data_IF_980328388999
#
_entry.id   IF_980328388999
#
_cell.length_a   1.000
_cell.length_b   1.000
_cell.length_c   1.000
_cell.angle_alpha   90.00
_cell.angle_beta   90.00
_cell.angle_gamma   90.00
#
_symmetry.space_group_name_H-M   'P 1'
#
loop_
_entity.id
_entity.type
_entity.pdbx_description
1 polymer ?
#
# COMPACT_ATOMS: atom_id res chain seq x y z
N UNK A 1 4.44 23.50 19.26
CA UNK A 1 5.37 23.53 18.18
C UNK A 1 4.56 22.13 17.30
N UNK A 2 4.43 22.83 16.00
CA UNK A 2 4.40 21.61 14.70
C UNK A 2 5.60 21.15 14.09
N UNK A 3 5.81 20.00 14.68
CA UNK A 3 7.00 18.94 13.84
C UNK A 3 5.99 18.71 12.84
N UNK A 4 6.17 18.44 11.39
CA UNK A 4 6.21 17.83 10.69
C UNK A 4 7.14 17.40 9.66
N UNK A 5 7.85 16.01 10.30
CA UNK A 5 8.43 14.60 9.30
C UNK A 5 8.18 14.77 7.87
N UNK A 6 8.62 15.65 7.43
CA UNK A 6 8.55 15.10 5.76
C UNK A 6 9.42 13.77 5.86
N UNK A 7 8.85 12.28 5.35
CA UNK A 7 9.55 11.09 5.51
C UNK A 7 10.55 11.12 3.72
N UNK A 8 11.48 10.89 3.91
CA UNK A 8 12.31 11.06 2.56
C UNK A 8 12.51 9.37 2.16
N UNK A 9 11.65 9.37 1.24
CA UNK A 9 11.51 8.12 -0.02
C UNK A 9 12.14 7.38 -0.12
N UNK A 10 12.55 5.85 0.46
CA UNK A 10 13.71 5.03 0.00
C UNK A 10 12.76 4.40 -1.21
N UNK A 11 13.29 4.47 -2.31
CA UNK A 11 13.24 3.67 -3.38
C UNK A 11 13.96 2.46 -3.59
N UNK A 12 13.63 1.16 -3.33
CA UNK A 12 14.47 0.26 -3.23
C UNK A 12 14.65 -0.40 -4.70
N UNK A 13 16.07 -1.09 -4.97
CA UNK A 13 15.94 -2.04 -6.11
C UNK A 13 15.47 -3.80 -5.56
N UNK A 14 15.05 -4.36 -6.73
CA UNK A 14 14.56 -5.13 -6.58
C UNK A 14 15.40 -6.25 -4.98
N UNK A 15 14.53 -7.05 -4.72
CA UNK A 15 14.98 -7.72 -4.08
C UNK A 15 15.07 -7.15 -1.83
N UNK A 16 14.49 -6.15 -2.12
CA UNK A 16 14.58 -5.23 -0.86
C UNK A 16 13.53 -5.08 -0.56
N UNK A 17 12.81 -5.46 1.43
CA UNK A 17 11.56 -4.87 1.25
C UNK A 17 11.31 -3.07 1.42
N UNK A 18 9.79 -2.82 1.20
CA UNK A 18 9.64 -1.50 1.44
C UNK A 18 10.28 -0.90 3.19
N UNK A 19 10.74 0.40 3.20
CA UNK A 19 10.59 1.23 4.45
C UNK A 19 9.24 1.45 5.04
N UNK A 20 9.31 1.57 6.34
CA UNK A 20 8.12 2.37 7.13
C UNK A 20 8.21 3.75 7.31
N UNK A 21 7.15 4.25 6.94
CA UNK A 21 7.14 5.86 6.91
C UNK A 21 7.48 6.04 8.66
N UNK A 22 8.07 7.34 8.50
CA UNK A 22 8.14 8.20 9.97
C UNK A 22 6.83 8.01 10.45
N UNK A 23 6.41 8.47 12.00
CA UNK A 23 5.77 9.26 12.90
C UNK A 23 5.70 10.53 12.47
N UNK A 24 4.04 11.07 12.20
CA UNK A 24 3.84 12.36 12.64
C UNK A 24 3.35 13.01 13.56
N UNK A 25 3.87 14.07 14.39
CA UNK A 25 3.34 14.04 16.00
C UNK A 25 3.04 15.81 15.57
N UNK A 26 2.08 16.10 16.39
CA UNK A 26 1.46 16.92 17.22
C UNK A 26 1.21 17.31 18.14
N UNK A 27 2.27 17.87 19.21
CA UNK A 27 2.43 18.27 20.44
C UNK A 27 2.25 16.68 20.98
N UNK A 28 1.48 16.20 21.71
CA UNK A 28 1.17 14.90 22.29
C UNK A 28 0.44 13.58 21.66
N UNK A 29 0.05 14.16 20.66
CA UNK A 29 -0.94 13.12 19.98
C UNK A 29 0.80 13.16 18.27
N UNK A 30 0.21 11.37 18.65
CA UNK A 30 1.60 10.90 17.28
C UNK A 30 0.53 10.10 16.51
N UNK A 31 0.58 9.93 14.98
CA UNK A 31 0.34 9.44 14.07
C UNK A 31 1.82 8.51 13.84
N UNK A 32 1.19 7.30 13.94
CA UNK A 32 2.28 6.09 13.50
C UNK A 32 2.47 6.06 12.12
N UNK A 33 3.56 6.00 11.45
CA UNK A 33 4.07 5.73 9.63
C UNK A 33 3.63 4.50 9.58
N UNK A 34 3.34 4.31 8.39
CA UNK A 34 2.51 3.08 7.44
C UNK A 34 3.86 2.08 7.44
N UNK A 35 3.22 0.36 7.23
CA UNK A 35 4.02 -0.32 7.23
C UNK A 35 4.92 -0.57 5.61
N UNK A 36 5.98 -0.38 5.57
CA UNK A 36 6.47 -1.19 4.23
C UNK A 36 5.78 -2.25 3.56
N UNK A 37 5.73 -2.56 2.52
CA UNK A 37 4.92 -3.64 1.75
C UNK A 37 6.63 -4.80 1.98
N UNK A 38 6.27 -6.11 1.43
CA UNK A 38 7.13 -7.21 1.67
C UNK A 38 7.78 -7.23 0.32
N UNK A 39 9.11 -7.81 0.05
CA UNK A 39 9.83 -8.12 -1.39
C UNK A 39 9.59 -9.91 -1.82
N UNK A 40 10.72 -9.84 -2.92
CA UNK A 40 10.56 -11.15 -3.05
C UNK A 40 11.35 -12.35 -1.79
N UNK A 41 12.57 -11.83 -1.29
CA UNK A 41 13.66 -12.12 -0.36
C UNK A 41 13.01 -12.16 1.07
N UNK A 42 11.99 -11.05 1.14
CA UNK A 42 11.24 -11.24 2.50
C UNK A 42 10.20 -10.67 2.13
N UNK A 43 9.10 -11.54 2.36
CA UNK A 43 7.71 -11.56 2.22
C UNK A 43 6.75 -11.11 2.57
N UNK A 44 7.16 -10.59 4.10
CA UNK A 44 6.67 -10.31 5.07
C UNK A 44 5.52 -8.53 4.96
N UNK A 45 5.19 -8.25 4.89
CA UNK A 45 4.79 -7.03 5.26
C UNK A 45 5.09 -6.37 6.31
N UNK A 46 5.51 -4.95 6.41
CA UNK A 46 5.39 -4.65 7.72
C UNK A 46 4.61 -3.95 8.85
N UNK A 47 4.60 -4.04 9.79
CA UNK A 47 3.43 -3.28 10.54
C UNK A 47 3.54 -2.24 11.06
N UNK A 48 2.08 -0.95 11.27
CA UNK A 48 2.77 0.08 11.19
C UNK A 48 1.27 0.76 11.19
N UNK A 49 1.14 2.14 11.54
CA UNK A 49 0.01 2.50 11.40
C UNK A 49 -1.56 2.08 10.53
N UNK A 50 -0.76 2.02 9.05
CA UNK A 50 -1.59 1.24 8.57
C UNK A 50 -0.57 0.30 7.67
N UNK A 51 -0.82 -1.22 7.82
CA UNK A 51 0.08 -2.30 7.68
C UNK A 51 0.44 -2.75 5.96
N UNK A 52 2.09 -3.06 5.94
CA UNK A 52 2.66 -3.15 4.53
C UNK A 52 1.95 -4.28 4.13
N UNK A 53 1.70 -4.67 2.96
CA UNK A 53 0.84 -6.37 1.38
C UNK A 53 2.08 -6.85 1.79
N UNK A 54 1.58 -8.01 2.08
CA UNK A 54 2.88 -9.27 1.76
C UNK A 54 3.12 -9.96 0.18
N UNK A 55 4.11 -9.99 0.39
CA UNK A 55 4.81 -10.35 -1.09
C UNK A 55 4.72 -11.90 -1.60
N UNK A 56 4.58 -12.21 -3.16
CA UNK A 56 4.47 -13.28 -3.39
C UNK A 56 4.50 -14.70 -3.20
N UNK A 57 5.62 -15.00 -1.99
CA UNK A 57 5.72 -16.07 -1.66
C UNK A 57 5.20 -16.24 -0.35
N UNK A 58 5.32 -17.69 -0.25
CA UNK A 58 4.39 -18.06 0.97
C UNK A 58 5.54 -18.28 2.15
N UNK A 59 5.58 -17.74 3.41
CA UNK A 59 3.84 -17.27 3.62
C UNK A 59 4.27 -15.53 3.26
N UNK A 60 3.21 -15.30 2.50
CA UNK A 60 3.12 -13.84 2.10
C UNK A 60 2.28 -13.03 3.02
N UNK A 61 2.76 -13.12 4.13
CA UNK A 61 1.15 -12.56 5.35
C UNK A 61 1.69 -10.52 5.21
N UNK A 62 0.70 -9.85 4.96
CA UNK A 62 0.41 -8.71 5.45
C UNK A 62 1.06 -7.95 7.15
N UNK A 63 1.45 -6.80 7.10
CA UNK A 63 1.99 -6.50 8.43
C UNK A 63 0.12 -5.54 8.92
N UNK A 64 0.54 -6.00 10.64
CA UNK A 64 -0.71 -5.30 11.04
C UNK A 64 -0.62 -3.86 11.15
N UNK A 65 -1.82 -3.02 10.86
CA UNK A 65 -2.00 -1.99 10.86
C UNK A 65 -2.45 -1.61 12.60
N UNK A 66 -2.72 -0.43 13.02
CA UNK A 66 -2.87 0.24 14.22
C UNK A 66 -1.64 0.33 15.33
N UNK A 67 -0.45 -0.63 14.65
CA UNK A 67 0.57 -0.52 15.69
C UNK A 67 1.43 0.71 15.17
N UNK A 68 1.83 0.95 16.98
CA UNK A 68 1.33 0.78 17.98
C UNK A 68 -0.28 0.92 17.90
N UNK A 69 -1.07 -0.20 19.36
CA UNK A 69 -2.04 0.05 19.38
C UNK A 69 -2.93 1.48 19.81
N UNK A 70 -3.71 1.85 19.27
CA UNK A 70 -4.26 3.23 19.17
C UNK A 70 -6.13 3.39 19.45
N UNK A 71 -6.32 4.06 20.34
CA UNK A 71 -8.43 4.14 20.09
C UNK A 71 -8.61 5.90 19.59
N UNK A 72 -9.03 5.82 18.82
CA UNK A 72 -9.82 5.28 17.84
C UNK A 72 -8.36 4.49 16.96
N UNK A 73 -8.47 3.51 16.22
CA UNK A 73 -7.27 2.80 15.28
C UNK A 73 -6.80 3.95 14.40
N UNK A 74 -5.66 3.65 14.00
CA UNK A 74 -4.90 4.29 12.93
C UNK A 74 -5.16 3.81 11.45
N UNK A 75 -5.09 2.75 11.28
CA UNK A 75 -5.17 2.15 10.14
C UNK A 75 -5.64 0.65 10.33
N UNK A 76 -5.23 0.12 9.38
CA UNK A 76 -5.64 -1.50 8.73
C UNK A 76 -4.71 -2.32 8.49
N UNK A 77 -4.75 -3.95 8.53
CA UNK A 77 -3.94 -4.70 7.95
C UNK A 77 -3.53 -4.77 6.63
N UNK A 78 -2.49 -4.86 6.00
CA UNK A 78 -1.98 -5.04 4.72
C UNK A 78 -2.68 -6.53 4.37
N UNK A 79 -2.88 -6.71 3.28
CA UNK A 79 -3.26 -7.99 2.36
C UNK A 79 -2.11 -9.29 2.54
N UNK A 80 -2.80 -10.37 2.70
CA UNK A 80 -2.43 -11.25 2.57
C UNK A 80 -2.25 -12.56 1.43
N UNK A 81 -0.55 -12.86 1.00
CA UNK A 81 -1.16 -13.89 -0.13
C UNK A 81 -1.40 -14.98 0.40
N UNK A 82 -2.50 -15.53 0.36
CA UNK A 82 -3.12 -17.19 0.53
C UNK A 82 -2.04 -18.32 -0.10
N UNK A 83 -1.79 -19.51 0.58
CA UNK A 83 -1.34 -20.57 -0.65
C UNK A 83 -2.79 -21.43 -1.05
N UNK A 84 -2.17 -21.60 -1.70
CA UNK A 84 -1.58 -22.44 -3.07
C UNK A 84 -1.05 -21.52 -4.08
N UNK A 85 -0.64 -20.61 -4.37
CA UNK A 85 -0.17 -19.64 -5.44
C UNK A 85 1.57 -19.99 -5.80
N UNK A 86 1.56 -21.25 -6.39
CA UNK A 86 2.73 -21.07 -7.53
C UNK A 86 2.27 -21.66 -8.51
N UNK A 87 2.66 -20.56 -9.57
CA UNK A 87 3.83 -20.10 -9.52
C UNK A 87 3.74 -18.49 -9.80
N UNK A 88 2.39 -17.84 -8.63
CA UNK A 88 1.86 -16.50 -9.57
C UNK A 88 2.63 -15.75 -8.61
N UNK A 89 3.34 -14.49 -9.23
CA UNK A 89 4.28 -13.72 -8.82
C UNK A 89 3.63 -12.11 -8.23
N UNK A 90 2.35 -12.47 -7.12
CA UNK A 90 1.34 -11.08 -7.12
C UNK A 90 1.73 -10.96 -6.02
N UNK A 91 2.23 -9.25 -5.75
CA UNK A 91 1.56 -9.14 -4.52
C UNK A 91 -0.01 -8.50 -4.30
N UNK A 92 0.06 -8.49 -2.43
CA UNK A 92 -1.18 -8.13 -1.76
C UNK A 92 -1.09 -6.49 -1.68
N UNK A 93 -2.16 -5.82 -1.81
CA UNK A 93 -2.30 -4.37 -1.12
C UNK A 93 -1.74 -4.10 0.19
N UNK A 94 -1.68 -2.82 0.60
CA UNK A 94 -1.24 -2.37 2.02
C UNK A 94 -2.59 -2.16 2.28
N UNK A 95 -3.02 -2.03 3.60
CA UNK A 95 -3.97 -1.34 4.40
C UNK A 95 -3.72 0.36 4.35
N UNK A 96 -5.24 0.78 4.09
CA UNK A 96 -5.97 2.14 4.49
C UNK A 96 -6.54 2.39 5.59
N UNK A 97 -6.67 3.68 5.82
CA UNK A 97 -7.25 4.06 6.93
C UNK A 97 -8.73 3.02 7.43
N UNK A 98 -9.24 3.52 6.01
CA UNK A 98 -10.93 2.90 6.00
C UNK A 98 -10.96 1.33 5.88
N UNK A 99 -10.00 0.77 5.77
CA UNK A 99 -10.23 -0.79 5.25
C UNK A 99 -8.79 -1.41 4.84
N UNK A 100 -8.98 -2.63 5.27
CA UNK A 100 -7.27 -3.94 5.21
C UNK A 100 -7.21 -3.41 3.47
N UNK A 101 -5.73 -4.20 3.43
CA UNK A 101 -5.59 -4.50 1.91
C UNK A 101 -6.31 -5.83 1.82
N UNK A 102 -6.25 -6.02 0.37
CA UNK A 102 -6.30 -7.17 0.00
C UNK A 102 -5.70 -8.30 -0.85
N UNK A 103 -5.36 -9.68 -0.76
CA UNK A 103 -4.66 -10.38 -1.20
C UNK A 103 -4.69 -10.26 -2.61
N UNK A 104 -3.79 -10.90 -3.20
CA UNK A 104 -4.22 -11.00 -4.61
C UNK A 104 -5.98 -11.73 -5.11
N UNK A 105 -6.44 -11.41 -6.47
CA UNK A 105 -7.79 -11.79 -6.39
C UNK A 105 -7.78 -13.20 -7.57
N UNK A 106 -6.75 -13.57 -7.73
CA UNK A 106 -6.83 -14.84 -8.97
C UNK A 106 -5.92 -15.91 -8.25
N UNK A 107 -6.91 -16.89 -9.02
CA UNK A 107 -6.86 -18.25 -9.17
C UNK A 107 -6.40 -18.70 -10.43
N UNK A 108 -5.23 -19.12 -11.26
CA UNK A 108 -4.95 -19.52 -12.15
C UNK A 108 -3.95 -18.55 -13.53
N UNK A 109 -3.70 -18.39 -14.17
CA UNK A 109 -2.63 -18.05 -15.22
C UNK A 109 -2.43 -16.31 -15.01
N UNK A 110 -3.24 -15.82 -14.41
CA UNK A 110 -3.20 -14.23 -14.13
C UNK A 110 -3.08 -13.67 -12.68
N UNK A 111 -1.30 -13.20 -12.54
CA UNK A 111 -1.09 -12.81 -11.14
C UNK A 111 -1.58 -11.34 -11.28
N UNK A 112 -2.93 -11.03 -10.86
CA UNK A 112 -3.36 -9.36 -10.39
C UNK A 112 -3.10 -8.82 -9.37
N UNK A 113 -2.37 -8.10 -9.03
CA UNK A 113 -1.95 -7.98 -7.62
C UNK A 113 -3.09 -7.32 -6.95
N UNK A 114 -3.01 -7.47 -5.49
CA UNK A 114 -4.04 -7.64 -4.82
C UNK A 114 -4.41 -5.85 -4.78
N UNK A 115 -5.48 -5.32 -4.50
CA UNK A 115 -5.98 -4.15 -3.92
C UNK A 115 -5.74 -2.97 -2.85
N UNK A 116 -5.00 -1.69 -2.80
CA UNK A 116 -4.94 -1.40 -1.67
C UNK A 116 -6.57 -1.39 -0.82
N UNK A 117 -6.09 -0.93 0.59
CA UNK A 117 -7.20 -0.90 1.18
C UNK A 117 -8.21 0.60 0.82
N UNK A 118 -9.15 0.54 1.33
CA UNK A 118 -9.48 1.99 1.24
C UNK A 118 -8.88 3.08 2.38
N UNK A 119 -8.94 4.19 2.26
CA UNK A 119 -9.35 5.81 3.42
C UNK A 119 -10.20 5.97 3.80
N UNK A 120 -9.85 7.08 4.57
CA UNK A 120 -11.32 7.58 5.21
C UNK A 120 -11.30 8.97 4.28
N UNK A 121 -12.42 9.66 4.22
CA UNK A 121 -12.85 11.00 3.83
C UNK A 121 -13.56 11.28 5.54
N UNK A 122 -12.72 13.04 5.20
CA UNK A 122 -13.31 13.98 6.36
C UNK A 122 -13.42 15.31 5.66
N UNK A 123 -14.46 16.04 6.13
CA UNK A 123 -14.73 17.43 5.75
C UNK A 123 -13.77 18.32 6.41
N UNK A 124 -13.06 18.48 7.15
CA UNK A 124 -11.85 18.76 8.03
C UNK A 124 -11.69 20.21 7.05
N UNK A 125 -11.13 20.05 5.63
CA UNK A 125 -10.56 20.78 5.17
C UNK A 125 -11.55 21.71 4.25
N UNK A 126 -12.79 21.61 4.72
CA UNK A 126 -14.33 22.17 4.13
C UNK A 126 -15.10 21.49 2.88
N UNK A 127 -13.63 20.31 2.63
CA UNK A 127 -14.63 19.57 1.44
C UNK A 127 -13.96 18.62 1.76
N UNK A 128 -15.03 17.48 1.78
CA UNK A 128 -15.03 16.05 1.97
C UNK A 128 -13.88 15.78 0.58
N UNK A 129 -12.84 15.18 1.62
CA UNK A 129 -11.22 15.34 1.19
C UNK A 129 -10.99 13.76 1.48
N UNK A 130 -11.04 12.73 0.59
CA UNK A 130 -10.21 11.81 0.89
C UNK A 130 -8.31 11.42 1.14
N UNK A 131 -8.15 10.88 2.19
CA UNK A 131 -6.57 10.14 3.09
C UNK A 131 -6.16 9.26 3.18
N UNK A 132 -5.17 8.73 2.92
CA UNK A 132 -4.35 7.43 3.92
C UNK A 132 -5.19 5.80 3.12
N UNK A 133 -5.10 6.03 1.83
CA UNK A 133 -5.57 5.09 1.06
C UNK A 133 -4.33 4.06 1.25
N UNK A 134 -4.13 2.55 1.54
CA UNK A 134 -3.28 2.10 0.87
C UNK A 134 -2.83 1.98 -0.37
N UNK A 135 -1.58 1.59 -0.66
CA UNK A 135 -1.03 1.29 -2.21
C UNK A 135 -1.49 -0.10 -2.88
N UNK A 136 -1.73 -0.32 -4.00
CA UNK A 136 -2.00 -1.77 -4.66
C UNK A 136 -0.62 -2.52 -4.67
N UNK A 137 -0.99 -3.98 -5.05
CA UNK A 137 -0.38 -4.21 -5.24
C UNK A 137 0.85 -4.58 -6.55
N UNK A 138 1.96 -5.15 -6.70
CA UNK A 138 2.28 -5.41 -7.86
C UNK A 138 1.98 -6.75 -8.45
N UNK A 139 1.99 -6.55 -10.03
CA UNK A 139 1.35 -7.92 -10.87
C UNK A 139 2.53 -8.44 -11.57
N UNK A 140 2.85 -9.86 -11.91
CA UNK A 140 4.03 -10.03 -12.49
C UNK A 140 3.30 -11.40 -13.47
N UNK A 141 3.98 -12.08 -14.44
CA UNK A 141 3.55 -12.52 -15.54
C UNK A 141 3.89 -13.96 -14.53
N UNK A 142 3.29 -15.13 -14.32
CA UNK A 142 3.29 -16.18 -13.90
C UNK A 142 4.99 -16.48 -14.66
N UNK A 143 5.98 -16.94 -14.00
CA UNK A 143 7.16 -17.31 -14.45
C UNK A 143 7.21 -18.97 -14.68
N UNK A 144 5.91 -19.38 -15.97
CA UNK A 144 6.13 -20.54 -16.76
C UNK A 144 7.03 -20.90 -17.69
N UNK A 145 8.03 -21.59 -17.10
CA UNK A 145 8.81 -21.25 -18.00
C UNK A 145 8.33 -22.72 -18.82
N UNK A 146 7.87 -22.61 -20.37
CA UNK A 146 7.61 -23.31 -21.60
C UNK A 146 6.93 -22.25 -22.71
N UNK A 147 7.75 -22.17 -23.84
CA UNK A 147 7.31 -21.86 -24.95
C UNK A 147 5.82 -21.30 -25.45
N UNK A 148 6.02 -19.78 -26.04
CA UNK A 148 4.66 -19.03 -26.50
C UNK A 148 3.52 -18.77 -26.12
N UNK A 149 3.40 -19.02 -24.61
CA UNK A 149 2.44 -17.81 -24.05
C UNK A 149 2.38 -16.25 -23.84
N UNK A 150 1.71 -15.90 -24.80
CA UNK A 150 1.44 -14.28 -24.34
C UNK A 150 0.25 -14.60 -23.60
N UNK A 151 0.98 -14.09 -22.24
CA UNK A 151 0.39 -13.77 -20.81
C UNK A 151 -0.55 -12.88 -21.07
N UNK A 152 -1.71 -12.45 -21.14
CA UNK A 152 -2.80 -11.32 -20.67
C UNK A 152 -1.93 -10.52 -19.05
N UNK A 153 -1.40 -9.52 -19.67
CA UNK A 153 -0.63 -8.82 -18.74
C UNK A 153 -1.62 -8.65 -17.34
N UNK A 154 -0.92 -9.37 -16.54
CA UNK A 154 -1.38 -8.81 -14.90
C UNK A 154 -1.72 -7.57 -14.85
N UNK A 155 -2.98 -7.16 -14.54
CA UNK A 155 -3.40 -5.86 -14.15
C UNK A 155 -2.98 -5.26 -12.68
N UNK A 156 -2.42 -4.85 -13.08
CA UNK A 156 -1.59 -3.55 -11.78
C UNK A 156 -2.66 -3.27 -10.68
N UNK A 157 -3.12 -3.51 -9.34
CA UNK A 157 -3.75 -2.92 -8.03
C UNK A 157 -4.40 -2.13 -8.33
N UNK A 158 -5.59 -1.59 -8.54
CA UNK A 158 -5.65 0.27 -8.24
C UNK A 158 -5.29 0.24 -6.55
N UNK A 159 -5.24 1.71 -6.72
CA UNK A 159 -4.64 2.40 -5.19
C UNK A 159 -5.78 1.94 -4.51
N UNK A 160 -5.84 2.19 -2.80
CA UNK A 160 -7.27 2.15 -2.48
C UNK A 160 -8.34 2.98 -2.71
N UNK A 161 -9.04 2.83 -3.59
CA UNK A 161 -10.51 2.66 -3.80
C UNK A 161 -11.41 2.36 -3.35
N UNK A 162 -12.31 2.75 -2.41
CA UNK A 162 -13.56 2.53 -1.77
C UNK A 162 -14.78 2.53 -2.62
N UNK A 163 -15.56 1.28 -2.52
CA UNK A 163 -16.76 1.65 -3.02
C UNK A 163 -17.46 3.11 -2.51
N UNK A 164 -17.68 3.94 -4.17
CA UNK A 164 -18.45 5.37 -3.54
C UNK A 164 -17.12 6.29 -3.67
N UNK A 165 -15.89 6.31 -3.77
CA UNK A 165 -15.07 7.01 -3.08
C UNK A 165 -15.08 7.70 -4.67
N UNK A 166 -15.34 9.25 -5.40
CA UNK A 166 -15.03 10.17 -6.14
C UNK A 166 -13.79 10.55 -5.95
N UNK A 167 -13.37 10.74 -4.48
CA UNK A 167 -11.69 11.10 -4.79
C UNK A 167 -10.85 10.31 -3.86
N UNK A 168 -9.67 10.07 -4.96
CA UNK A 168 -8.50 9.24 -4.98
C UNK A 168 -8.44 9.45 -3.27
N UNK A 169 -7.96 8.16 -1.99
CA UNK A 169 -7.44 8.25 -1.19
C UNK A 169 -5.80 8.47 -1.13
N UNK A 170 -4.99 8.71 -1.93
CA UNK A 170 -3.88 9.06 -2.44
C UNK A 170 -3.16 7.80 -2.02
N UNK A 171 -3.86 6.78 -2.23
CA UNK A 171 -2.47 5.32 -2.28
C UNK A 171 -2.11 4.98 -4.04
N UNK A 172 -0.63 4.83 -4.25
CA UNK A 172 0.09 4.67 -5.52
C UNK A 172 -0.75 3.63 -6.21
N UNK A 173 -0.64 3.04 -7.30
CA UNK A 173 -1.12 2.05 -8.23
C UNK A 173 0.02 1.22 -8.06
N UNK A 174 -0.15 -0.23 -8.01
CA UNK A 174 0.70 -1.01 -8.19
C UNK A 174 1.11 -1.19 -9.61
N UNK A 175 2.73 -1.45 -9.93
CA UNK A 175 3.22 -2.20 -10.95
C UNK A 175 2.81 -3.43 -11.76
N UNK A 176 3.66 -3.74 -12.91
CA UNK A 176 3.73 -4.88 -13.47
C UNK A 176 4.44 -5.22 -14.25
N UNK A 177 5.30 -6.53 -14.30
CA UNK A 177 6.01 -6.78 -14.35
C UNK A 177 6.46 -7.15 -16.50
N UNK A 178 5.38 -7.46 -16.93
CA UNK A 178 5.33 -7.19 -18.51
C UNK A 178 4.34 -6.25 -19.33
N UNK A 179 3.81 -5.97 -20.02
CA UNK A 179 5.95 -4.77 -20.18
C UNK A 179 6.22 -4.03 -18.56
N UNK A 180 7.27 -4.10 -18.44
CA UNK A 180 7.83 -3.30 -17.12
C UNK A 180 7.30 -2.04 -16.83
N UNK A 181 6.19 -2.25 -16.12
CA UNK A 181 6.13 -0.40 -15.33
C UNK A 181 6.10 -0.88 -14.07
N UNK A 182 6.34 0.67 -13.81
CA UNK A 182 7.01 0.66 -11.94
C UNK A 182 5.50 0.82 -11.93
N UNK A 183 5.15 0.75 -10.29
CA UNK A 183 4.18 1.20 -9.31
C UNK A 183 4.29 2.13 -9.30
N UNK A 184 2.91 3.41 -8.70
CA UNK A 184 2.59 4.81 -8.39
C UNK A 184 3.12 5.05 -7.15
N UNK A 185 4.03 6.24 -7.22
CA UNK A 185 3.91 6.63 -5.63
C UNK A 185 2.44 7.23 -4.88
N UNK A 186 2.35 7.06 -3.83
CA UNK A 186 1.76 8.05 -3.38
C UNK A 186 1.73 9.39 -3.67
N UNK A 187 0.51 10.20 -4.01
CA UNK A 187 0.48 11.65 -4.04
C UNK A 187 0.80 12.33 -2.45
N UNK A 188 1.35 13.39 -2.62
CA UNK A 188 2.15 14.20 -0.99
C UNK A 188 0.48 14.58 -0.50
N UNK A 189 0.74 15.01 0.99
CA UNK A 189 -0.18 15.64 1.68
C UNK A 189 -1.68 14.67 1.68
N UNK A 190 -1.26 13.33 1.58
CA UNK A 190 -2.33 12.34 1.61
C UNK A 190 -2.08 11.34 2.63
N UNK A 191 -0.65 11.11 2.94
CA UNK A 191 -0.80 10.09 4.14
C UNK A 191 -0.88 8.48 3.26
N UNK A 192 -1.25 8.19 1.81
CA UNK A 192 -1.12 7.26 1.53
C UNK A 192 0.14 5.98 0.98
N UNK A 193 -0.46 4.93 1.12
CA UNK A 193 1.07 3.83 0.95
C UNK A 193 1.30 3.69 -1.19
N UNK A 194 2.42 3.89 -1.07
CA UNK A 194 3.22 3.76 -2.33
C UNK A 194 2.71 2.34 -3.01
N UNK A 195 2.79 2.07 -4.56
CA UNK A 195 2.52 0.81 -4.97
C UNK A 195 3.78 -0.19 -5.15
N UNK A 196 3.31 -1.35 -4.52
CA UNK A 196 4.10 -2.36 -5.11
C UNK A 196 4.91 -2.45 -6.19
N UNK A 197 5.70 -3.59 -6.48
CA UNK A 197 5.93 -3.55 -7.85
C UNK A 197 6.47 -5.26 -7.77
N UNK A 198 6.26 -6.16 -8.84
CA UNK A 198 7.16 -7.67 -8.70
C UNK A 198 8.35 -7.54 -9.09
N UNK A 199 9.33 -6.58 -9.98
CA UNK A 199 10.48 -6.97 -9.46
C UNK A 199 11.30 -4.96 -10.02
N UNK A 200 10.33 -4.00 -10.11
CA UNK A 200 11.06 -3.03 -10.02
C UNK A 200 11.67 -2.02 -8.71
N UNK A 201 11.16 -2.65 -7.66
CA UNK A 201 11.47 -2.02 -6.20
C UNK A 201 10.31 -1.23 -6.35
N UNK A 202 10.23 -1.67 -4.96
CA UNK A 202 8.95 -0.44 -3.87
C UNK A 202 8.75 0.86 -4.69
N UNK A 203 7.51 1.57 -4.73
CA UNK A 203 7.13 3.03 -4.67
C UNK A 203 6.85 3.34 -3.50
N UNK A 204 6.92 5.08 -3.27
CA UNK A 204 7.31 5.52 -2.04
C UNK A 204 5.42 6.07 -1.84
N UNK A 205 5.59 5.69 -0.61
CA UNK A 205 4.37 6.59 -0.01
C UNK A 205 4.51 7.93 -0.01
N UNK A 206 2.72 8.18 0.34
CA UNK A 206 2.81 9.92 0.07
C UNK A 206 3.05 10.19 1.50
N UNK A 207 3.19 11.76 1.48
CA UNK A 207 3.88 12.12 2.78
C UNK A 207 2.28 12.87 3.76
N UNK A 208 2.69 12.63 5.09
CA UNK A 208 1.16 13.01 5.75
C UNK A 208 0.97 14.66 5.76
N UNK A 209 -0.06 14.95 6.27
CA UNK A 209 -0.72 15.90 6.55
C UNK A 209 -1.37 16.28 7.91
N UNK A 210 -1.10 17.48 8.27
CA UNK A 210 -2.01 18.28 9.72
C UNK A 210 -2.42 18.58 9.57
N UNK A 211 -3.76 19.15 9.69
CA UNK A 211 -5.10 19.92 9.29
C UNK A 211 -5.73 20.47 10.69
N UNK A 212 -5.50 21.66 11.11
CA UNK A 212 -6.81 22.01 12.32
C UNK A 212 -7.28 23.06 11.50
N UNK A 213 -8.97 22.84 12.33
CA UNK A 213 -9.84 23.85 12.21
C UNK A 213 -10.27 24.32 13.40
N UNK A 214 -10.33 25.94 13.54
CA UNK A 214 -10.81 26.23 14.62
C UNK A 214 -12.32 27.35 14.50
N UNK A 215 -12.50 27.54 15.54
CA UNK A 215 -14.13 28.13 15.31
C UNK A 215 -13.06 29.60 15.91
N UNK A 216 -13.71 30.99 14.55
CA UNK A 216 -12.97 32.10 14.69
C UNK A 216 -14.69 32.70 15.88
N UNK A 217 -14.06 33.01 17.20
CA UNK A 217 -15.01 33.90 17.95
C UNK A 217 -14.83 35.39 17.54
#
# INVERSE_FOLDING_TARGET
>A
ELIIESNNQVTTSGGTKGSSGSNSQFSSITSAGGGGGGSESNTLGVSGGSGGGGAYSSPGAGGSGNTPPVSPPQGNNGGNISPPHSPDQASAGGGGAGAAGRGHPGSGSQSNGGPGGAGTTTSIPGTATGFAGGGGGGAAPCGCVGNNHTYPNGKAASAGTGPGATAGFGGGNGGRNSPQVRGGNAPDNKGGGGGGSAKLGSCAGGSGIVIIRYKFQ
#
